data_IF_203031372423
#
_entry.id   IF_203031372423
#
_cell.length_a   1.000
_cell.length_b   1.000
_cell.length_c   1.000
_cell.angle_alpha   90.00
_cell.angle_beta   90.00
_cell.angle_gamma   90.00
#
_symmetry.space_group_name_H-M   'P 1'
#
loop_
_entity.id
_entity.type
_entity.pdbx_description
1 polymer ?
#
# COMPACT_ATOMS: atom_id res chain seq x y z
N UNK A 1 -0.73 -46.34 -60.74
CA UNK A 1 -1.51 -46.20 -59.65
C UNK A 1 -2.19 -44.65 -59.28
N UNK A 2 -3.26 -44.54 -59.08
CA UNK A 2 -3.78 -43.47 -58.89
C UNK A 2 -4.06 -42.88 -57.34
N UNK A 3 -4.30 -41.94 -56.72
CA UNK A 3 -4.23 -41.27 -55.51
C UNK A 3 -5.62 -41.82 -55.10
N UNK A 4 -6.27 -42.29 -53.90
CA UNK A 4 -7.58 -41.72 -53.85
C UNK A 4 -7.39 -40.74 -52.28
N UNK A 5 -8.41 -40.13 -52.46
CA UNK A 5 -8.46 -39.25 -51.22
C UNK A 5 -9.44 -39.17 -50.29
N UNK A 6 -9.24 -38.66 -49.06
CA UNK A 6 -10.22 -38.81 -47.58
C UNK A 6 -11.30 -38.54 -47.80
N UNK A 7 -12.10 -39.37 -46.92
CA UNK A 7 -13.22 -38.72 -46.50
C UNK A 7 -13.61 -38.70 -44.83
N UNK A 8 -13.48 -37.48 -44.79
CA UNK A 8 -14.15 -36.69 -43.09
C UNK A 8 -15.65 -36.56 -42.96
N UNK A 9 -16.53 -37.09 -42.38
CA UNK A 9 -17.67 -36.52 -42.15
C UNK A 9 -17.76 -36.01 -40.85
N UNK A 10 -18.58 -35.18 -40.90
CA UNK A 10 -19.55 -35.13 -39.84
C UNK A 10 -19.42 -34.11 -38.39
N UNK A 11 -19.26 -32.42 -38.95
CA UNK A 11 -19.83 -31.37 -37.99
C UNK A 11 -20.83 -31.44 -37.83
N UNK A 12 -21.13 -31.91 -36.23
CA UNK A 12 -22.72 -31.79 -34.97
C UNK A 12 -22.20 -30.40 -34.39
N UNK A 13 -23.59 -29.72 -34.83
CA UNK A 13 -23.85 -28.68 -34.28
C UNK A 13 -25.10 -28.96 -33.50
N UNK A 14 -25.13 -28.65 -32.55
CA UNK A 14 -26.31 -28.62 -31.40
C UNK A 14 -26.07 -27.16 -30.87
N UNK A 15 -26.93 -26.46 -31.10
CA UNK A 15 -27.78 -25.13 -30.28
C UNK A 15 -28.55 -25.40 -29.37
N UNK A 16 -28.52 -24.82 -28.44
CA UNK A 16 -30.00 -24.27 -27.56
C UNK A 16 -29.98 -24.97 -25.97
N UNK A 17 -29.84 -24.18 -24.83
CA UNK A 17 -30.85 -23.56 -23.84
C UNK A 17 -30.19 -22.40 -23.57
N UNK A 18 -31.26 -21.34 -23.71
CA UNK A 18 -31.41 -20.01 -22.67
C UNK A 18 -31.99 -20.14 -21.36
N UNK A 19 -31.52 -19.79 -20.41
CA UNK A 19 -32.13 -19.86 -19.16
C UNK A 19 -32.20 -18.62 -18.44
N UNK A 20 -32.40 -17.28 -18.22
CA UNK A 20 -32.00 -16.00 -17.59
C UNK A 20 -33.34 -16.63 -16.31
N UNK A 21 -32.16 -15.94 -15.24
CA UNK A 21 -33.01 -15.75 -13.95
C UNK A 21 -32.42 -14.25 -13.49
N UNK A 22 -32.93 -13.48 -13.48
CA UNK A 22 -33.24 -12.53 -12.59
C UNK A 22 -32.70 -12.29 -11.46
N UNK A 23 -31.72 -11.41 -11.49
CA UNK A 23 -31.42 -9.98 -10.62
C UNK A 23 -31.80 -9.97 -8.85
N UNK A 24 -30.90 -10.17 -7.66
CA UNK A 24 -31.70 -9.61 -6.84
C UNK A 24 -30.29 -8.13 -6.55
N UNK A 25 -30.55 -6.81 -6.50
CA UNK A 25 -30.07 -5.98 -6.50
C UNK A 25 -30.02 -5.56 -5.00
N UNK A 26 -29.70 -5.16 -4.22
CA UNK A 26 -29.60 -4.64 -2.92
C UNK A 26 -28.16 -4.45 -2.41
N UNK A 27 -27.27 -3.53 -1.91
CA UNK A 27 -26.52 -2.87 -1.00
C UNK A 27 -25.74 -3.58 -0.52
N UNK A 28 -23.91 -3.41 -1.43
CA UNK A 28 -23.07 -2.49 -0.44
C UNK A 28 -22.35 -1.60 -1.13
N UNK A 29 -22.64 -0.77 -2.24
CA UNK A 29 -21.66 0.14 -2.84
C UNK A 29 -21.62 1.15 -1.71
N UNK A 30 -20.42 0.71 -0.84
CA UNK A 30 -19.68 2.01 -0.12
C UNK A 30 -18.36 1.37 0.53
N UNK A 31 -17.36 1.45 0.13
CA UNK A 31 -16.23 1.18 0.62
C UNK A 31 -14.81 1.82 0.41
N UNK A 32 -14.82 1.79 -1.23
CA UNK A 32 -13.80 2.34 -2.09
C UNK A 32 -13.76 3.72 -2.19
N UNK A 33 -14.66 4.56 -2.53
CA UNK A 33 -15.12 5.96 -3.24
C UNK A 33 -14.76 7.27 -2.21
N UNK A 34 -14.56 6.95 -0.64
CA UNK A 34 -14.54 7.86 0.36
C UNK A 34 -13.25 8.53 0.22
N UNK A 35 -12.03 8.53 -0.41
CA UNK A 35 -10.80 9.13 0.09
C UNK A 35 -9.96 10.11 -1.16
N UNK A 36 -11.18 10.34 -2.08
CA UNK A 36 -10.88 11.69 -2.78
C UNK A 36 -11.72 12.22 -3.03
N UNK A 37 -11.15 14.49 -2.62
CA UNK A 37 -11.65 15.12 -2.66
C UNK A 37 -12.12 15.71 -1.19
N UNK A 38 -12.10 15.89 -0.30
CA UNK A 38 -12.48 16.81 0.73
C UNK A 38 -10.93 17.71 1.07
N UNK A 39 -10.03 18.25 0.11
CA UNK A 39 -9.28 19.42 0.45
C UNK A 39 -9.50 21.02 -0.95
N UNK A 40 -10.59 21.70 -0.43
CA UNK A 40 -11.07 22.59 -1.04
C UNK A 40 -11.89 23.38 -0.12
N UNK A 41 -11.10 24.74 0.52
CA UNK A 41 -11.10 25.81 0.71
C UNK A 41 -12.64 26.18 0.02
N UNK A 42 -13.58 26.56 1.80
CA UNK A 42 -13.93 27.91 1.80
C UNK A 42 -14.23 27.94 2.81
N UNK A 43 -13.64 29.20 3.32
CA UNK A 43 -13.93 29.73 4.96
C UNK A 43 -13.49 31.00 5.27
N UNK A 44 -13.73 32.34 4.34
CA UNK A 44 -14.08 33.62 4.69
C UNK A 44 -15.00 33.38 5.71
N UNK A 45 -14.26 34.17 7.10
CA UNK A 45 -14.90 34.23 8.45
C UNK A 45 -13.73 34.99 9.25
N UNK A 46 -13.81 36.36 8.91
CA UNK A 46 -12.38 37.10 9.88
C UNK A 46 -13.10 37.13 11.00
N UNK A 47 -11.68 37.36 11.92
CA UNK A 47 -11.40 37.74 13.02
C UNK A 47 -9.94 38.21 13.14
N UNK A 48 -10.06 39.41 13.54
CA UNK A 48 -8.70 40.28 14.17
C UNK A 48 -9.41 40.85 14.99
N UNK A 49 -8.67 41.16 16.22
CA UNK A 49 -7.51 41.07 17.33
C UNK A 49 -7.18 40.25 18.64
N UNK A 50 -6.32 39.84 18.69
CA UNK A 50 -5.92 40.16 20.15
C UNK A 50 -4.55 40.03 20.28
N UNK A 51 -3.98 41.09 20.26
CA UNK A 51 -2.22 41.28 20.58
C UNK A 51 -1.71 40.61 22.10
N UNK A 52 -1.23 39.19 22.53
CA UNK A 52 -0.63 39.30 23.65
C UNK A 52 0.77 39.46 23.21
N UNK A 53 1.38 40.81 23.80
CA UNK A 53 2.68 40.55 24.88
C UNK A 53 3.27 39.70 25.68
N UNK A 54 4.05 38.72 24.74
CA UNK A 54 4.84 38.09 26.19
C UNK A 54 6.30 39.09 25.67
N UNK A 55 6.24 39.64 27.20
CA UNK A 55 7.65 40.36 27.75
C UNK A 55 8.55 39.48 28.38
N UNK A 56 9.36 38.96 27.16
CA UNK A 56 10.77 37.83 28.17
C UNK A 56 11.29 38.53 28.39
N UNK A 57 11.76 38.52 29.81
CA UNK A 57 13.24 39.25 30.54
C UNK A 57 14.71 38.42 29.85
N UNK A 58 15.49 39.36 29.72
CA UNK A 58 16.63 38.66 29.42
C UNK A 58 17.77 38.81 30.91
N UNK A 59 17.87 37.55 31.15
CA UNK A 59 19.03 37.34 32.49
C UNK A 59 20.27 37.48 32.11
N UNK A 60 21.50 37.85 32.45
CA UNK A 60 22.46 37.66 31.57
C UNK A 60 23.01 36.68 33.29
N UNK A 61 23.60 35.72 33.03
CA UNK A 61 24.00 34.81 33.83
C UNK A 61 24.85 33.61 33.24
N UNK A 62 26.48 34.21 33.37
CA UNK A 62 27.63 33.45 33.31
C UNK A 62 27.40 32.11 33.98
N UNK A 63 28.02 31.16 33.84
CA UNK A 63 29.55 30.32 33.72
C UNK A 63 29.49 28.85 32.84
N UNK A 64 30.84 28.94 32.91
CA UNK A 64 31.60 27.82 32.04
C UNK A 64 32.18 26.58 33.08
N UNK A 65 32.20 25.45 32.84
CA UNK A 65 33.23 24.39 32.91
C UNK A 65 33.78 23.44 31.88
N UNK A 66 34.59 23.43 31.36
CA UNK A 66 35.12 22.12 30.91
C UNK A 66 35.82 21.57 31.73
N UNK A 67 37.06 20.74 31.54
CA UNK A 67 36.74 19.27 30.39
C UNK A 67 36.81 18.05 31.37
N UNK A 68 36.52 16.84 30.60
CA UNK A 68 37.17 15.79 31.05
C UNK A 68 36.63 14.56 29.93
N UNK A 69 37.71 14.14 29.02
CA UNK A 69 37.81 13.17 27.97
C UNK A 69 37.54 12.29 28.53
N UNK A 70 36.68 10.90 27.57
CA UNK A 70 36.14 9.81 27.58
C UNK A 70 36.03 9.30 26.40
N UNK A 71 37.70 8.43 25.89
CA UNK A 71 38.09 7.78 25.03
C UNK A 71 36.78 6.46 24.86
N UNK A 72 35.97 6.34 24.11
CA UNK A 72 35.47 5.49 23.82
C UNK A 72 35.73 4.73 22.75
N UNK A 73 36.06 3.60 22.54
CA UNK A 73 36.50 2.70 21.78
C UNK A 73 35.61 2.32 20.63
N UNK A 74 36.12 2.92 19.02
CA UNK A 74 34.91 3.13 18.04
C UNK A 74 35.20 1.35 17.54
N UNK A 75 34.05 0.65 18.19
CA UNK A 75 33.93 -0.95 17.59
C UNK A 75 33.29 -0.63 16.09
N UNK A 76 34.61 -0.52 15.43
CA UNK A 76 33.98 -0.92 13.68
C UNK A 76 33.08 -2.17 13.49
N UNK A 77 31.86 -2.75 13.67
CA UNK A 77 31.34 -3.05 13.19
C UNK A 77 30.76 -3.01 11.97
N UNK A 78 31.58 -3.91 11.05
CA UNK A 78 31.17 -4.04 9.48
C UNK A 78 29.79 -4.24 9.12
N UNK A 79 28.87 -3.23 9.20
CA UNK A 79 27.48 -3.29 8.63
C UNK A 79 27.65 -3.98 7.67
N UNK A 80 27.69 -5.29 6.90
CA UNK A 80 27.48 -6.06 5.96
C UNK A 80 26.30 -5.72 5.36
N UNK A 81 26.16 -5.20 4.34
CA UNK A 81 24.77 -4.46 3.26
C UNK A 81 23.93 -5.24 3.14
N UNK A 82 22.37 -5.48 3.47
CA UNK A 82 21.93 -6.59 3.42
C UNK A 82 21.99 -7.36 1.61
N UNK A 83 22.65 -8.51 1.30
CA UNK A 83 22.41 -8.90 -0.09
C UNK A 83 20.59 -9.14 -0.13
N UNK A 84 20.42 -8.30 -1.57
CA UNK A 84 18.79 -8.13 -2.07
C UNK A 84 18.08 -9.66 -1.73
N UNK A 85 17.49 -9.97 -0.47
CA UNK A 85 17.31 -10.96 -0.11
C UNK A 85 16.17 -12.42 -0.78
N UNK A 86 16.93 -13.36 -0.39
CA UNK A 86 16.37 -14.81 -0.72
C UNK A 86 14.89 -14.72 -0.32
N UNK A 87 14.14 -15.81 -1.61
CA UNK A 87 13.17 -15.61 -0.86
C UNK A 87 12.16 -16.06 0.27
N UNK A 88 11.66 -15.21 1.08
CA UNK A 88 11.30 -15.81 2.24
C UNK A 88 10.34 -17.24 2.02
N UNK A 89 10.59 -18.00 2.79
CA UNK A 89 9.90 -19.25 2.54
C UNK A 89 8.11 -19.34 2.69
N UNK A 90 7.71 -19.78 1.39
CA UNK A 90 6.32 -19.84 1.33
C UNK A 90 5.89 -20.04 3.34
N UNK A 91 4.80 -19.24 3.34
CA UNK A 91 4.14 -20.11 4.99
C UNK A 91 3.31 -21.42 4.90
N UNK A 92 3.55 -22.45 5.86
CA UNK A 92 2.95 -23.75 5.79
C UNK A 92 2.18 -23.35 6.24
N UNK A 93 1.26 -22.50 7.00
CA UNK A 93 0.30 -22.21 7.47
C UNK A 93 -0.85 -20.69 7.85
N UNK A 94 -2.13 -20.53 8.07
CA UNK A 94 -2.28 -19.17 8.23
C UNK A 94 -1.88 -18.47 9.44
N UNK A 95 -1.43 -19.10 10.53
CA UNK A 95 -0.54 -18.45 11.14
C UNK A 95 0.85 -18.24 11.22
N UNK A 96 1.35 -18.58 10.53
CA UNK A 96 2.80 -18.85 9.41
C UNK A 96 2.35 -17.43 9.17
N UNK A 97 1.72 -17.50 7.93
CA UNK A 97 1.27 -16.29 7.25
C UNK A 97 1.48 -14.84 7.48
N UNK A 98 0.40 -15.02 8.62
CA UNK A 98 0.02 -13.91 9.73
C UNK A 98 1.23 -13.21 10.27
N UNK A 99 2.00 -14.21 11.05
CA UNK A 99 3.20 -13.37 11.75
C UNK A 99 4.61 -13.11 10.25
N UNK A 100 4.11 -13.69 9.60
CA UNK A 100 5.19 -13.00 8.65
C UNK A 100 5.04 -11.83 8.11
N UNK A 101 3.59 -11.68 7.77
CA UNK A 101 3.05 -10.52 7.13
C UNK A 101 3.26 -9.72 8.25
N UNK A 102 3.26 -9.37 9.28
CA UNK A 102 3.20 -8.61 10.24
C UNK A 102 4.92 -8.59 10.34
N UNK A 103 5.73 -9.41 10.58
CA UNK A 103 7.28 -9.05 10.82
C UNK A 103 7.66 -8.48 9.36
N UNK A 104 7.14 -8.65 8.89
CA UNK A 104 7.50 -8.17 7.21
C UNK A 104 7.11 -6.34 7.55
N UNK A 105 5.53 -6.31 7.72
CA UNK A 105 5.29 -4.84 8.15
C UNK A 105 5.81 -4.00 9.27
N UNK A 106 6.07 -4.71 10.24
CA UNK A 106 7.16 -4.41 11.31
C UNK A 106 8.40 -3.57 10.71
N UNK A 107 9.38 -4.33 9.83
CA UNK A 107 10.80 -4.15 9.66
C UNK A 107 10.41 -3.03 8.78
N UNK A 108 9.52 -3.07 7.64
CA UNK A 108 9.35 -2.28 6.59
C UNK A 108 9.36 -0.46 7.45
N UNK A 109 8.07 -0.84 8.44
CA UNK A 109 7.69 0.47 9.04
C UNK A 109 8.87 1.06 9.71
N UNK A 110 9.73 0.28 10.36
CA UNK A 110 10.94 0.78 10.98
C UNK A 110 12.03 1.08 10.02
N UNK A 111 12.25 1.10 9.17
CA UNK A 111 13.11 1.73 7.72
C UNK A 111 12.51 2.63 6.93
N UNK A 112 11.35 2.89 7.03
CA UNK A 112 10.39 4.01 5.97
C UNK A 112 9.59 4.73 7.02
N UNK A 113 10.13 6.03 7.30
CA UNK A 113 9.31 6.88 8.26
C UNK A 113 8.88 8.04 7.02
N UNK A 114 7.69 8.43 7.32
CA UNK A 114 6.49 9.04 6.86
C UNK A 114 7.14 10.42 5.92
N UNK A 115 7.32 10.68 5.33
CA UNK A 115 7.89 11.89 4.82
C UNK A 115 6.78 13.17 3.85
N UNK A 116 5.49 12.95 3.99
CA UNK A 116 4.38 13.23 3.19
C UNK A 116 5.12 13.68 1.75
N UNK A 117 5.83 12.50 1.24
CA UNK A 117 4.83 12.35 -0.48
C UNK A 117 4.00 11.94 -0.41
N UNK A 118 3.97 12.08 -1.94
CA UNK A 118 3.01 11.61 -3.34
C UNK A 118 3.87 9.48 -3.57
N UNK A 119 2.63 8.34 -2.92
CA UNK A 119 3.19 7.29 -3.24
C UNK A 119 2.34 6.32 -3.81
N UNK A 120 2.70 4.93 -4.42
CA UNK A 120 1.34 4.24 -4.99
C UNK A 120 1.15 3.30 -3.82
N UNK A 121 0.05 2.67 -3.79
CA UNK A 121 -0.12 1.51 -3.61
C UNK A 121 -1.27 0.99 -4.34
N UNK A 122 -0.72 -0.51 -3.90
CA UNK A 122 -0.47 -2.14 -5.26
C UNK A 122 -1.76 -2.68 -4.62
N UNK A 123 -1.89 -2.60 -3.68
CA UNK A 123 -2.59 -3.68 -2.65
C UNK A 123 -2.94 -3.35 -1.22
N UNK A 124 -4.08 -3.28 -0.58
CA UNK A 124 -4.36 -3.25 0.62
C UNK A 124 -5.33 -4.48 0.80
N UNK A 125 -4.97 -5.34 1.92
CA UNK A 125 -6.09 -6.16 2.35
C UNK A 125 -6.35 -6.40 3.88
N UNK A 126 -6.81 -7.28 4.27
CA UNK A 126 -7.13 -7.87 5.92
C UNK A 126 -7.34 -9.08 5.53
N UNK A 127 -7.29 -9.89 7.12
CA UNK A 127 -8.19 -11.33 6.72
C UNK A 127 -9.14 -11.33 6.70
N UNK A 128 -9.84 -12.06 5.71
CA UNK A 128 -11.41 -12.00 5.86
C UNK A 128 -12.19 -11.12 5.23
N UNK A 129 -11.40 -9.94 4.59
CA UNK A 129 -11.49 -8.69 3.40
C UNK A 129 -12.47 -9.61 2.29
N UNK A 130 -13.44 -9.90 1.67
CA UNK A 130 -14.29 -10.03 0.72
C UNK A 130 -13.67 -8.89 -0.85
N UNK A 131 -13.03 -9.60 -1.55
CA UNK A 131 -13.04 -8.72 -2.78
C UNK A 131 -13.12 -9.42 -4.18
N UNK A 132 -14.62 -9.39 -4.94
CA UNK A 132 -14.94 -10.12 -6.10
C UNK A 132 -14.48 -9.78 -7.05
N UNK A 133 -13.77 -8.45 -7.37
CA UNK A 133 -13.28 -8.73 -8.93
C UNK A 133 -11.65 -9.35 -8.52
N UNK A 134 -11.22 -10.00 -7.16
CA UNK A 134 -10.02 -10.87 -7.38
C UNK A 134 -10.68 -12.17 -7.19
N UNK A 135 -10.95 -12.14 -6.32
CA UNK A 135 -11.85 -13.79 -5.39
C UNK A 135 -13.75 -13.65 -4.73
N UNK A 136 -13.84 -14.60 -5.26
CA UNK A 136 -15.45 -14.70 -4.29
C UNK A 136 -15.42 -15.39 -3.13
N UNK A 137 -13.99 -16.26 -2.15
CA UNK A 137 -13.97 -16.79 -1.18
C UNK A 137 -13.10 -15.10 -0.37
N UNK A 138 -13.67 -14.97 1.05
CA UNK A 138 -12.48 -14.10 1.80
C UNK A 138 -11.10 -14.43 1.94
N UNK A 139 -10.30 -13.46 1.71
CA UNK A 139 -8.93 -13.48 1.60
C UNK A 139 -8.14 -14.31 3.01
N UNK A 140 -7.45 -15.27 3.11
CA UNK A 140 -6.86 -16.12 4.00
C UNK A 140 -5.31 -14.82 4.27
N UNK A 141 -4.48 -15.02 5.26
CA UNK A 141 -3.40 -14.54 5.53
C UNK A 141 -2.66 -15.14 4.66
N UNK A 142 -3.08 -16.39 3.57
CA UNK A 142 -2.00 -16.54 2.94
C UNK A 142 -1.72 -16.31 1.32
N UNK A 143 -3.16 -16.10 1.43
CA UNK A 143 -3.54 -15.72 0.21
C UNK A 143 -2.74 -13.77 -0.28
N UNK A 144 -2.75 -12.96 1.06
CA UNK A 144 -2.83 -11.79 1.48
C UNK A 144 -0.67 -11.70 1.52
N UNK A 145 -0.33 -12.73 1.60
CA UNK A 145 1.17 -13.08 1.80
C UNK A 145 1.23 -13.34 0.49
N UNK A 146 0.82 -14.12 -0.65
CA UNK A 146 1.28 -14.83 -1.52
C UNK A 146 1.11 -13.88 -2.97
N UNK A 147 0.23 -12.70 -2.54
CA UNK A 147 0.03 -11.56 -3.73
C UNK A 147 1.10 -10.61 -3.37
N UNK A 148 1.31 -10.21 -2.28
CA UNK A 148 2.36 -9.03 -1.90
C UNK A 148 3.89 -9.52 -2.18
N UNK A 149 3.83 -11.01 -2.00
CA UNK A 149 5.36 -11.41 -2.50
C UNK A 149 5.21 -11.45 -4.65
N UNK A 150 3.97 -11.36 -5.15
CA UNK A 150 3.35 -11.39 -6.64
C UNK A 150 3.98 -10.15 -6.85
N UNK A 151 3.42 -8.90 -6.24
CA UNK A 151 3.69 -7.53 -6.41
C UNK A 151 5.50 -7.07 -6.25
N UNK A 152 6.09 -7.99 -5.15
CA UNK A 152 7.40 -8.19 -4.98
C UNK A 152 8.27 -8.63 -6.35
N UNK A 153 7.51 -9.54 -6.41
CA UNK A 153 8.11 -10.01 -7.80
C UNK A 153 8.04 -9.41 -9.13
N UNK A 154 6.66 -8.70 -9.26
CA UNK A 154 6.06 -8.13 -10.71
C UNK A 154 6.88 -6.71 -10.96
N UNK A 155 7.68 -5.98 -9.79
CA UNK A 155 8.03 -4.92 -9.37
C UNK A 155 9.83 -4.98 -8.67
N UNK A 156 10.12 -6.28 -9.02
CA UNK A 156 11.48 -6.36 -9.03
C UNK A 156 12.86 -5.21 -9.55
N UNK A 157 12.22 -4.70 -10.32
CA UNK A 157 13.10 -3.19 -10.89
C UNK A 157 12.91 -2.19 -9.50
N UNK A 158 11.94 -1.75 -9.30
CA UNK A 158 11.41 -1.32 -7.91
C UNK A 158 11.97 -1.97 -6.65
N UNK A 159 12.74 -3.42 -6.44
CA UNK A 159 12.26 -3.73 -5.39
C UNK A 159 12.83 -2.60 -3.99
N UNK A 160 13.54 -2.06 -4.27
CA UNK A 160 14.40 -1.13 -3.38
C UNK A 160 13.43 -0.16 -2.70
N UNK A 161 12.33 0.23 -3.62
CA UNK A 161 11.19 0.91 -3.15
C UNK A 161 10.13 0.12 -2.48
N UNK A 162 9.83 -0.75 -2.73
CA UNK A 162 9.01 -1.73 -2.36
C UNK A 162 8.76 -2.04 -0.69
N UNK A 163 7.46 -1.76 -0.47
CA UNK A 163 7.26 -1.79 1.51
C UNK A 163 6.06 -2.14 1.88
N UNK A 164 5.91 -3.26 2.40
CA UNK A 164 4.18 -3.50 3.11
C UNK A 164 4.16 -2.72 4.38
N UNK A 165 3.47 -1.82 4.72
CA UNK A 165 3.02 -1.31 5.16
C UNK A 165 1.49 -1.78 6.29
N UNK A 166 1.16 -1.81 7.33
CA UNK A 166 0.39 -1.41 8.05
C UNK A 166 -0.74 0.32 7.86
N UNK A 167 -1.80 -0.33 7.50
CA UNK A 167 -2.51 1.75 7.47
C UNK A 167 -2.70 2.03 8.47
N UNK A 168 -1.70 1.67 10.27
CA UNK A 168 -1.97 2.55 11.07
C UNK A 168 -0.72 3.33 11.00
N UNK A 169 0.65 2.86 9.97
CA UNK A 169 1.90 3.41 10.46
C UNK A 169 2.00 4.60 9.85
N UNK A 170 1.10 4.96 9.33
CA UNK A 170 1.07 6.43 8.34
C UNK A 170 -0.15 7.28 8.51
N UNK A 171 -0.29 8.29 8.17
CA UNK A 171 -1.27 8.93 7.43
C UNK A 171 -2.20 9.46 8.55
N UNK A 172 -3.44 9.28 8.53
CA UNK A 172 -4.95 9.06 9.41
C UNK A 172 -5.29 7.47 10.35
N UNK A 173 -4.19 7.17 9.63
CA UNK A 173 -4.34 5.47 10.83
C UNK A 173 -5.75 5.03 10.69
N UNK A 174 -6.01 4.52 8.99
CA UNK A 174 -7.11 4.14 9.00
C UNK A 174 -7.63 2.75 9.04
N UNK A 175 -8.42 2.46 8.94
CA UNK A 175 -9.43 1.15 9.83
C UNK A 175 -10.36 0.98 8.74
N UNK A 176 -10.51 -0.08 7.87
CA UNK A 176 -11.86 -0.52 7.53
C UNK A 176 -13.03 -2.15 8.46
N UNK A 177 -14.02 -1.47 8.68
CA UNK A 177 -14.85 -2.38 9.60
C UNK A 177 -14.11 -2.45 11.37
N UNK A 178 -13.16 -1.49 11.03
CA UNK A 178 -12.50 -1.93 12.98
C UNK A 178 -10.74 -2.72 12.56
N UNK A 179 -10.73 -2.78 11.65
CA UNK A 179 -9.51 -4.05 11.00
C UNK A 179 -8.38 -2.94 10.72
N UNK A 180 -7.25 -3.17 11.29
CA UNK A 180 -5.93 -2.47 10.69
C UNK A 180 -5.63 -3.44 9.27
N UNK A 181 -5.24 -3.03 8.38
CA UNK A 181 -4.73 -3.65 6.80
C UNK A 181 -3.59 -3.66 6.74
N UNK A 182 -2.89 -4.97 6.15
CA UNK A 182 -1.46 -4.24 5.12
C UNK A 182 -1.88 -3.72 3.71
N UNK A 183 -1.04 -3.27 3.80
CA UNK A 183 -0.32 -1.90 2.48
C UNK A 183 0.50 -2.51 1.66
N UNK A 184 0.63 -3.04 0.46
CA UNK A 184 1.45 -3.01 -0.37
C UNK A 184 1.66 -1.60 -1.19
N UNK A 185 3.29 -1.11 -0.95
CA UNK A 185 3.34 0.46 -1.76
C UNK A 185 4.72 0.72 -2.52
N UNK A 186 4.59 1.42 -3.72
CA UNK A 186 6.45 1.28 -3.71
C UNK A 186 6.28 3.00 -3.74
N UNK A 187 7.41 3.30 -2.71
CA UNK A 187 7.94 4.84 -2.55
C UNK A 187 8.85 5.22 -3.79
N UNK A 188 8.36 6.08 -3.93
CA UNK A 188 8.79 7.31 -4.83
C UNK A 188 8.75 8.93 -4.14
N UNK A 189 9.64 9.90 -4.80
CA UNK A 189 9.74 11.22 -4.09
C UNK A 189 8.18 12.13 -4.83
N UNK A 190 7.17 11.57 -5.22
CA UNK A 190 6.40 12.68 -6.31
C UNK A 190 5.91 13.70 -5.04
N UNK A 191 5.62 14.43 -5.35
CA UNK A 191 5.59 16.42 -5.29
C UNK A 191 3.91 15.72 -5.40
N UNK A 192 2.98 15.64 -6.25
CA UNK A 192 1.88 15.42 -5.91
C UNK A 192 0.61 14.01 -6.18
N UNK A 193 -0.19 13.94 -5.98
CA UNK A 193 -1.05 12.96 -6.71
C UNK A 193 -1.56 12.67 -8.14
N UNK A 194 -1.14 13.73 -8.64
CA UNK A 194 -0.88 13.32 -10.46
C UNK A 194 -0.08 13.00 -10.58
N UNK A 195 0.90 13.14 -10.14
CA UNK A 195 2.62 12.23 -10.24
C UNK A 195 2.19 10.52 -10.16
N UNK A 196 1.87 9.98 -9.37
CA UNK A 196 1.81 9.39 -8.72
C UNK A 196 0.21 8.58 -9.48
N UNK A 197 -0.40 9.34 -9.86
CA UNK A 197 -1.44 8.84 -10.71
C UNK A 197 -1.34 8.38 -12.13
N UNK A 198 -0.34 9.53 -12.40
CA UNK A 198 0.31 8.80 -13.67
C UNK A 198 1.09 7.68 -14.06
N UNK A 199 2.41 7.50 -12.79
CA UNK A 199 3.08 6.70 -12.66
C UNK A 199 2.22 5.34 -12.86
N UNK A 200 1.17 5.43 -12.21
CA UNK A 200 -0.02 3.88 -12.28
C UNK A 200 -0.85 3.87 -13.31
N UNK A 201 -1.11 4.95 -13.83
CA UNK A 201 -1.90 4.72 -15.77
C UNK A 201 -0.90 4.44 -16.47
N UNK A 202 0.78 4.78 -16.45
CA UNK A 202 1.18 4.42 -17.36
C UNK A 202 2.26 3.08 -17.36
N UNK A 203 1.99 2.19 -15.73
CA UNK A 203 2.09 1.02 -15.39
C UNK A 203 1.68 -0.29 -16.00
N UNK A 204 -0.19 0.33 -15.38
CA UNK A 204 -1.16 -0.58 -16.09
C UNK A 204 -1.98 -0.09 -17.43
N UNK A 205 -1.53 0.74 -18.44
CA UNK A 205 -2.17 1.36 -19.23
C UNK A 205 -3.91 1.14 -18.89
N UNK A 206 -4.23 1.58 -18.05
CA UNK A 206 -5.91 1.53 -17.20
C UNK A 206 -6.44 3.24 -16.59
N UNK A 207 -7.39 3.34 -16.83
CA UNK A 207 -7.93 4.80 -16.13
C UNK A 207 -9.30 4.36 -15.06
N UNK A 208 -9.42 5.50 -14.44
CA UNK A 208 -11.13 4.94 -13.85
C UNK A 208 -10.89 3.69 -13.15
N UNK A 209 -11.97 3.42 -13.08
CA UNK A 209 -12.02 2.25 -11.68
C UNK A 209 -10.78 0.83 -11.74
N UNK A 210 -10.94 0.95 -13.29
CA UNK A 210 -10.47 -0.64 -13.43
C UNK A 210 -9.06 -0.62 -12.68
N UNK A 211 -8.35 1.12 -13.34
CA UNK A 211 -7.03 1.34 -12.54
C UNK A 211 -7.07 1.03 -10.99
N UNK A 212 -8.15 1.95 -10.47
CA UNK A 212 -8.19 1.76 -8.96
C UNK A 212 -8.09 0.56 -7.99
N UNK A 213 -8.15 -0.50 -8.76
CA UNK A 213 -8.49 -2.16 -8.54
C UNK A 213 -6.89 -3.13 -8.49
N UNK A 214 -6.03 -2.16 -9.19
CA UNK A 214 -4.96 -2.64 -9.38
C UNK A 214 -3.44 -1.27 -8.79
N UNK A 215 -4.01 -0.14 -8.45
CA UNK A 215 -3.02 1.09 -8.70
C UNK A 215 -4.02 2.50 -7.91
N UNK A 216 -3.20 3.08 -6.71
CA UNK A 216 -3.73 4.19 -5.75
C UNK A 216 -2.67 4.82 -5.48
N UNK A 217 -3.28 6.20 -5.49
CA UNK A 217 -2.43 7.47 -5.32
C UNK A 217 -2.20 7.30 -3.41
N UNK A 218 -1.59 7.22 -2.41
CA UNK A 218 -1.82 7.42 -0.86
C UNK A 218 -0.72 8.80 -0.79
N UNK A 219 -1.19 9.41 0.22
CA UNK A 219 -0.23 10.53 1.10
C UNK A 219 0.32 10.00 1.96
N UNK A 220 1.55 9.65 2.05
CA UNK A 220 2.62 9.27 3.34
C UNK A 220 2.60 10.00 4.18
N UNK A 221 2.31 10.65 4.89
CA UNK A 221 2.16 11.94 6.15
C UNK A 221 2.88 11.26 7.49
N UNK A 222 2.80 11.48 8.40
CA UNK A 222 3.23 11.00 9.86
C UNK A 222 1.54 10.55 10.13
N UNK A 223 1.57 10.12 11.10
CA UNK A 223 0.43 9.66 11.98
C UNK A 223 -0.10 10.71 13.01
N UNK A 224 -0.94 11.14 12.93
CA UNK A 224 -2.13 12.38 13.48
C UNK A 224 -2.00 11.56 15.11
N UNK A 225 -1.68 12.26 16.09
CA UNK A 225 -1.58 12.48 16.93
C UNK A 225 -2.96 12.75 17.54
#
# INVERSE_FOLDING_TARGET
MPPSSPRTPGSGVRSSLIAAIVVFSLGIAAGLTYIVQHGTTTGAGGEQPTLHTVTRTVGPGQSTPAPTGQSASSTTTSSVAPTPGAPSPTPTSEADALRKLNEWADADAARTPPDGKWQVVLGSKYVGIVDPQQQAAPFTAQDIWAQFQGYRRQFSAEADKFRVLRSSDYGNQQRFGGHVYWVAMLLFDFGSAAEAKGWCQDRFGKTGKALEEDCIQAHFTPPRG
#
